data_IF_946879279595
#
_entry.id   IF_946879279595
#
_cell.length_a   1.000
_cell.length_b   1.000
_cell.length_c   1.000
_cell.angle_alpha   90.00
_cell.angle_beta   90.00
_cell.angle_gamma   90.00
#
_symmetry.space_group_name_H-M   'P 1'
#
loop_
_entity.id
_entity.type
_entity.pdbx_description
1 polymer ?
#
# COMPACT_ATOMS: atom_id res chain seq x y z
N UNK A 1 7.91 -12.63 -11.98
CA UNK A 1 7.23 -11.36 -11.84
C UNK A 1 6.30 -11.28 -11.09
N UNK A 2 6.11 -10.08 -10.36
CA UNK A 2 5.30 -9.78 -9.39
C UNK A 2 4.10 -8.79 -10.11
N UNK A 3 3.07 -9.52 -9.68
CA UNK A 3 1.67 -8.95 -10.16
C UNK A 3 0.47 -8.67 -8.46
N UNK A 4 -0.59 -8.00 -8.78
CA UNK A 4 -1.77 -8.50 -8.01
C UNK A 4 -3.36 -8.35 -8.63
N UNK A 5 -3.56 -9.07 -7.91
CA UNK A 5 -5.03 -9.61 -8.72
C UNK A 5 -6.03 -7.94 -9.28
N UNK A 6 -6.03 -6.76 -8.48
CA UNK A 6 -6.47 -5.89 -9.03
C UNK A 6 -6.04 -4.56 -9.84
N UNK A 7 -4.52 -4.84 -9.94
CA UNK A 7 -3.80 -4.42 -10.70
C UNK A 7 -3.80 -5.58 -12.24
N UNK A 8 -3.73 -6.22 -12.41
CA UNK A 8 -4.41 -7.29 -13.19
C UNK A 8 -6.15 -7.03 -14.00
N UNK A 9 -6.89 -6.52 -12.98
CA UNK A 9 -8.12 -6.16 -13.52
C UNK A 9 -8.24 -4.54 -13.61
N UNK A 10 -7.27 -3.73 -14.28
CA UNK A 10 -6.75 -2.51 -14.68
C UNK A 10 -6.82 -3.25 -16.28
N UNK A 11 -6.49 -4.09 -16.91
CA UNK A 11 -6.10 -4.55 -18.08
C UNK A 11 -7.03 -5.52 -18.70
N UNK A 12 -7.56 -6.06 -17.28
CA UNK A 12 -8.60 -7.50 -17.78
C UNK A 12 -10.13 -7.59 -17.24
N UNK A 13 -11.24 -7.60 -17.42
CA UNK A 13 -12.71 -7.47 -17.29
C UNK A 13 -12.11 -8.84 -16.92
N UNK A 14 -12.07 -9.10 -15.64
CA UNK A 14 -12.45 -10.33 -14.65
C UNK A 14 -13.63 -10.49 -13.73
N UNK A 15 -14.31 -11.60 -13.20
CA UNK A 15 -15.42 -11.72 -12.47
C UNK A 15 -14.93 -12.65 -11.93
N UNK A 16 -14.11 -13.65 -12.01
CA UNK A 16 -13.63 -15.17 -11.15
C UNK A 16 -13.21 -14.35 -9.79
N UNK A 17 -13.07 -15.60 -8.71
CA UNK A 17 -12.44 -14.67 -7.71
C UNK A 17 -10.93 -15.28 -8.00
N UNK A 18 -9.95 -14.87 -6.77
CA UNK A 18 -8.89 -15.06 -7.10
C UNK A 18 -8.29 -16.43 -6.87
N UNK A 19 -8.92 -17.51 -6.35
CA UNK A 19 -7.95 -18.75 -6.31
C UNK A 19 -8.24 -19.14 -7.79
N UNK A 20 -9.47 -18.93 -8.65
CA UNK A 20 -9.39 -19.63 -10.01
C UNK A 20 -8.59 -18.80 -10.66
N UNK A 21 -8.19 -17.46 -10.56
CA UNK A 21 -6.96 -17.21 -10.91
C UNK A 21 -5.58 -17.93 -11.58
N UNK A 22 -5.44 -17.96 -10.31
CA UNK A 22 -3.95 -19.13 -9.73
C UNK A 22 -3.95 -20.33 -10.31
N UNK A 23 -5.01 -21.32 -10.31
CA UNK A 23 -5.25 -21.97 -10.82
C UNK A 23 -4.84 -22.05 -12.90
N UNK A 24 -5.95 -20.92 -13.19
CA UNK A 24 -5.40 -21.08 -14.39
C UNK A 24 -4.53 -20.03 -15.03
N UNK A 25 -3.50 -19.23 -14.26
CA UNK A 25 -1.95 -18.56 -14.75
C UNK A 25 -1.02 -20.20 -14.72
N UNK A 26 -1.29 -21.17 -13.43
CA UNK A 26 -0.79 -22.19 -13.97
C UNK A 26 -1.08 -22.98 -14.96
N UNK A 27 -2.09 -23.44 -15.45
CA UNK A 27 -3.05 -23.93 -16.93
C UNK A 27 -2.42 -23.86 -17.64
N UNK A 28 -1.80 -22.15 -18.26
CA UNK A 28 -1.45 -21.44 -19.10
C UNK A 28 0.24 -21.53 -19.14
N UNK A 29 0.64 -22.01 -18.47
CA UNK A 29 2.01 -21.88 -18.13
C UNK A 29 2.96 -21.45 -17.38
N UNK A 30 2.09 -20.21 -16.73
CA UNK A 30 2.50 -19.28 -15.72
C UNK A 30 2.77 -19.85 -14.32
N UNK A 31 3.63 -20.32 -13.72
CA UNK A 31 4.15 -21.21 -13.01
C UNK A 31 3.92 -19.64 -11.42
N UNK A 32 3.12 -20.27 -10.08
CA UNK A 32 3.09 -18.81 -9.49
C UNK A 32 3.84 -19.48 -8.28
N UNK A 33 4.98 -18.78 -7.92
CA UNK A 33 6.26 -19.05 -6.85
C UNK A 33 5.51 -18.77 -5.74
N UNK A 34 4.85 -18.00 -5.05
CA UNK A 34 4.44 -17.41 -4.05
C UNK A 34 3.04 -16.56 -4.16
N UNK A 35 2.73 -16.60 -3.13
CA UNK A 35 1.66 -15.90 -2.65
C UNK A 35 1.66 -14.97 -1.41
N UNK A 36 1.66 -13.77 -1.29
CA UNK A 36 1.65 -12.93 0.05
C UNK A 36 0.77 -11.86 0.01
N UNK A 37 -0.06 -12.31 1.42
CA UNK A 37 -1.25 -11.17 1.73
C UNK A 37 -0.23 -9.87 2.32
N UNK A 38 -0.11 -9.33 1.44
CA UNK A 38 0.45 -7.49 1.73
C UNK A 38 -0.49 -6.84 2.79
N UNK A 39 -2.18 -7.31 2.84
CA UNK A 39 -2.85 -6.32 3.99
C UNK A 39 -3.04 -7.25 5.18
N UNK A 40 -2.41 -8.45 5.49
CA UNK A 40 -2.23 -9.00 6.84
C UNK A 40 -1.98 -8.11 7.98
N UNK A 41 -2.53 -8.00 8.84
CA UNK A 41 -2.70 -7.20 9.99
C UNK A 41 -3.08 -5.28 9.82
N UNK A 42 -2.61 -5.13 8.10
CA UNK A 42 -2.94 -3.70 8.14
C UNK A 42 -4.47 -3.75 8.76
N UNK A 43 -5.64 -4.38 8.31
CA UNK A 43 -6.54 -3.75 8.94
C UNK A 43 -7.18 -3.64 10.26
N UNK A 44 -6.25 -4.02 11.46
CA UNK A 44 -5.99 -3.19 12.76
C UNK A 44 -5.34 -1.95 12.95
N UNK A 45 -4.68 -1.29 11.86
CA UNK A 45 -4.69 0.04 11.86
C UNK A 45 -5.77 1.31 11.47
N UNK A 46 -6.21 1.92 12.89
CA UNK A 46 -7.73 2.35 12.62
C UNK A 46 -7.54 4.16 12.41
N UNK A 47 -8.26 4.33 11.64
CA UNK A 47 -8.51 6.07 11.59
C UNK A 47 -8.97 6.67 12.73
N UNK A 48 -8.56 7.34 13.84
CA UNK A 48 -8.41 8.18 15.26
C UNK A 48 -8.35 9.68 15.26
N UNK A 49 -8.83 9.83 16.39
CA UNK A 49 -9.10 10.89 16.63
C UNK A 49 -8.84 11.74 18.11
N UNK A 50 -7.23 12.92 18.24
CA UNK A 50 -7.17 13.14 19.30
C UNK A 50 -8.41 13.86 20.20
N UNK A 51 -8.62 13.72 21.27
CA UNK A 51 -9.45 14.37 21.42
C UNK A 51 -9.21 15.39 22.62
N UNK A 52 -7.80 14.79 23.48
CA UNK A 52 -6.94 15.52 24.40
C UNK A 52 -5.59 15.29 24.64
N UNK A 53 -4.90 16.27 24.98
CA UNK A 53 -3.42 16.22 25.24
C UNK A 53 -2.88 16.56 26.14
N UNK A 54 -2.10 16.23 27.07
CA UNK A 54 -1.30 16.56 28.52
C UNK A 54 -0.16 16.44 28.43
N UNK A 55 0.85 17.38 29.00
CA UNK A 55 2.24 17.15 29.16
C UNK A 55 2.63 15.72 29.89
N UNK A 56 3.25 14.79 29.09
CA UNK A 56 3.53 13.84 30.40
C UNK A 56 4.51 13.80 31.58
N UNK A 57 3.54 13.23 32.97
CA UNK A 57 4.26 13.72 34.08
C UNK A 57 5.83 13.70 34.42
N UNK A 58 6.41 12.96 33.67
CA UNK A 58 7.42 12.33 33.73
C UNK A 58 8.80 12.48 32.76
N UNK A 59 8.37 13.62 31.66
CA UNK A 59 8.70 13.20 30.43
C UNK A 59 8.81 14.83 30.16
N UNK A 60 9.44 15.57 29.86
CA UNK A 60 8.80 16.73 28.75
C UNK A 60 9.00 17.09 27.34
N UNK A 61 9.50 15.64 26.71
CA UNK A 61 9.19 15.63 25.43
C UNK A 61 8.21 14.66 24.78
N UNK A 62 7.66 13.84 25.95
CA UNK A 62 6.01 13.46 25.88
C UNK A 62 5.18 14.13 25.67
N UNK A 63 3.98 13.93 25.31
CA UNK A 63 2.60 13.49 25.22
C UNK A 63 1.79 12.49 25.66
N UNK A 64 0.93 12.57 26.61
CA UNK A 64 -0.37 11.63 26.91
C UNK A 64 -1.37 11.77 26.03
N UNK A 65 -2.04 11.22 25.04
CA UNK A 65 -3.42 11.71 24.20
C UNK A 65 -3.83 10.87 24.93
N UNK A 66 -5.43 11.16 24.67
CA UNK A 66 -7.02 10.40 24.72
C UNK A 66 -7.08 10.59 23.30
N UNK A 67 -7.90 9.05 22.88
CA UNK A 67 -7.67 8.94 21.50
C UNK A 67 -9.04 8.19 21.35
N UNK A 68 -9.80 8.80 20.49
CA UNK A 68 -11.02 8.38 20.28
C UNK A 68 -10.60 7.29 18.85
N UNK A 69 -10.87 5.79 19.27
CA UNK A 69 -10.58 4.68 18.35
C UNK A 69 -11.90 4.51 17.86
N UNK A 70 -12.48 5.02 17.91
CA UNK A 70 -14.16 4.93 17.29
C UNK A 70 -15.47 3.92 18.29
N UNK A 71 -16.38 3.91 17.91
CA UNK A 71 -17.51 3.77 18.54
C UNK A 71 -17.52 4.08 20.28
N UNK A 72 -17.26 5.11 20.23
CA UNK A 72 -17.22 5.66 21.71
C UNK A 72 -15.74 5.45 22.69
N UNK A 73 -15.38 4.63 22.00
CA UNK A 73 -14.48 4.14 23.06
C UNK A 73 -12.74 5.00 22.65
N UNK A 74 -12.38 5.86 24.32
CA UNK A 74 -11.28 6.37 23.97
C UNK A 74 -10.08 5.62 25.00
N UNK A 75 -8.84 5.67 24.30
CA UNK A 75 -7.85 4.92 24.48
C UNK A 75 -7.00 5.78 24.94
N UNK A 76 -5.88 5.86 26.17
CA UNK A 76 -4.94 6.69 26.71
C UNK A 76 -3.80 6.16 25.50
N UNK A 77 -2.98 7.33 24.85
CA UNK A 77 -1.78 6.74 24.18
C UNK A 77 -0.51 7.74 24.59
N UNK A 78 0.64 7.10 24.77
CA UNK A 78 1.70 7.91 24.36
C UNK A 78 2.35 8.60 23.66
N UNK A 79 2.74 9.57 23.68
CA UNK A 79 3.25 9.74 21.88
C UNK A 79 4.37 11.00 22.15
N UNK A 80 5.05 10.82 21.23
CA UNK A 80 6.57 11.47 21.23
C UNK A 80 6.34 12.86 20.46
N UNK A 81 5.55 12.31 19.57
CA UNK A 81 5.57 13.45 18.25
C UNK A 81 5.14 15.06 18.89
N UNK A 82 5.90 15.94 18.11
CA UNK A 82 5.75 17.29 18.06
C UNK A 82 4.06 17.60 17.55
N UNK A 83 3.55 17.29 16.19
CA UNK A 83 2.73 17.49 16.19
C UNK A 83 1.57 16.92 16.65
N UNK A 84 1.29 16.03 17.95
CA UNK A 84 0.74 15.60 18.32
C UNK A 84 -0.32 16.79 18.86
N UNK A 85 -1.64 16.91 18.66
CA UNK A 85 -2.56 18.02 19.05
C UNK A 85 -3.86 17.74 19.73
N UNK A 86 -5.13 18.04 19.82
CA UNK A 86 -5.84 18.43 19.78
C UNK A 86 -6.80 18.57 18.78
N UNK A 87 -7.84 17.18 18.26
CA UNK A 87 -8.85 17.85 17.07
C UNK A 87 -7.78 16.94 15.92
N UNK A 88 -6.78 16.54 16.04
CA UNK A 88 -5.96 15.47 15.25
C UNK A 88 -6.59 14.41 14.69
N UNK A 89 -6.74 14.77 13.30
CA UNK A 89 -6.72 12.96 12.80
C UNK A 89 -5.56 12.33 12.46
N UNK A 90 -5.55 10.63 13.25
CA UNK A 90 -4.30 9.86 12.89
C UNK A 90 -4.56 8.68 12.59
N UNK A 91 -3.63 7.81 12.29
CA UNK A 91 -3.64 6.75 12.31
C UNK A 91 -3.17 6.10 13.50
N UNK A 92 -4.30 5.24 14.51
CA UNK A 92 -3.79 4.50 15.37
C UNK A 92 -3.67 2.81 15.51
N UNK A 93 -2.37 2.25 16.12
CA UNK A 93 -2.25 1.19 16.15
C UNK A 93 -2.51 0.67 17.34
N UNK A 94 -3.43 -0.47 17.57
CA UNK A 94 -3.63 -1.18 18.59
C UNK A 94 -2.53 -2.11 19.35
N UNK A 95 -2.60 -2.73 20.61
CA UNK A 95 -1.57 -3.54 20.91
C UNK A 95 -2.49 -4.81 20.26
N UNK A 96 -1.14 -5.43 19.79
CA UNK A 96 -1.04 -6.75 18.67
C UNK A 96 -1.25 -6.63 17.42
N UNK A 97 -1.03 -4.98 16.69
CA UNK A 97 -0.56 -5.02 15.84
C UNK A 97 0.61 -5.02 15.66
N UNK A 98 1.54 -5.57 14.45
CA UNK A 98 3.05 -5.35 13.53
C UNK A 98 3.42 -3.89 12.97
N UNK A 99 3.82 -2.79 13.74
CA UNK A 99 4.21 -2.05 12.66
C UNK A 99 5.16 -2.93 11.47
N UNK A 100 4.47 -1.89 10.30
CA UNK A 100 5.00 -2.67 8.77
C UNK A 100 6.93 -2.22 8.78
N UNK A 101 7.29 -1.31 9.10
CA UNK A 101 8.40 -1.14 8.63
C UNK A 101 9.54 -1.55 10.00
N UNK A 102 9.25 -1.71 10.76
CA UNK A 102 10.03 -2.22 12.07
C UNK A 102 10.00 -3.79 12.40
N UNK A 103 8.67 -4.33 12.16
CA UNK A 103 7.87 -5.86 12.27
C UNK A 103 7.65 -6.10 13.34
N UNK A 104 7.68 -5.08 14.20
CA UNK A 104 7.55 -5.09 15.90
C UNK A 104 6.04 -4.84 16.02
N UNK A 105 6.10 -5.90 17.19
CA UNK A 105 4.54 -6.52 17.63
C UNK A 105 4.43 -5.09 19.00
N UNK A 106 3.37 -4.62 18.59
CA UNK A 106 3.03 -3.85 19.63
C UNK A 106 2.12 -4.60 20.96
N UNK A 107 2.69 -3.68 21.89
CA UNK A 107 2.17 -4.16 23.21
C UNK A 107 1.64 -3.43 24.28
N UNK A 108 0.77 -3.74 25.38
CA UNK A 108 0.59 -2.52 26.20
C UNK A 108 1.48 -2.31 26.92
N UNK A 109 1.98 -0.95 26.85
CA UNK A 109 3.69 -0.63 27.60
C UNK A 109 3.32 0.71 28.45
N UNK A 110 4.05 0.33 29.61
CA UNK A 110 4.17 1.15 30.67
C UNK A 110 5.04 2.42 30.42
N UNK A 111 5.14 3.80 29.74
CA UNK A 111 6.47 4.03 29.66
C UNK A 111 6.54 5.42 30.67
N UNK A 112 7.25 5.52 31.59
CA UNK A 112 7.88 6.62 32.38
C UNK A 112 6.28 6.62 33.52
N UNK A 113 5.91 5.42 34.14
CA UNK A 113 4.52 5.34 35.09
C UNK A 113 3.37 5.48 34.12
N UNK A 114 3.21 6.05 32.81
CA UNK A 114 1.87 6.12 32.08
C UNK A 114 1.47 4.44 31.39
N UNK A 115 0.84 4.31 31.26
CA UNK A 115 0.52 2.81 30.27
C UNK A 115 -0.23 3.49 29.29
N UNK A 116 0.45 3.06 27.99
CA UNK A 116 -0.06 3.46 26.65
C UNK A 116 -0.57 1.95 25.90
N UNK A 117 -1.92 2.24 25.28
CA UNK A 117 -2.43 1.27 25.20
C UNK A 117 -2.38 1.24 23.50
N UNK A 118 -1.29 0.98 23.04
CA UNK A 118 -0.93 1.05 21.54
C UNK A 118 -0.31 2.22 21.26
N UNK A 119 -0.54 2.73 19.77
CA UNK A 119 0.83 4.02 19.03
C UNK A 119 0.17 4.51 18.49
N UNK A 120 0.43 6.23 18.25
CA UNK A 120 -0.05 6.70 17.12
C UNK A 120 1.36 6.67 15.64
N UNK A 121 0.60 6.48 14.82
CA UNK A 121 2.03 6.51 13.81
C UNK A 121 2.46 7.37 12.51
N UNK A 122 3.57 7.04 12.41
CA UNK A 122 4.28 7.93 11.43
C UNK A 122 4.15 7.38 9.97
N UNK A 123 4.45 8.19 9.14
CA UNK A 123 3.79 7.58 7.56
C UNK A 123 4.93 6.68 7.21
N UNK A 124 6.12 6.75 7.85
CA UNK A 124 7.45 5.94 7.77
C UNK A 124 7.44 4.54 8.67
N UNK A 125 6.47 4.76 9.69
CA UNK A 125 6.26 3.47 10.25
C UNK A 125 4.91 2.46 9.69
N UNK A 126 4.51 3.33 9.20
CA UNK A 126 3.16 2.89 8.08
C UNK A 126 4.23 2.19 6.32
N UNK A 127 5.42 2.01 6.11
CA UNK A 127 5.93 2.40 5.22
C UNK A 127 5.29 2.89 4.05
N UNK A 128 4.81 4.44 4.73
CA UNK A 128 4.21 4.74 3.15
C UNK A 128 4.96 6.16 2.41
N UNK A 129 6.35 7.02 3.39
CA UNK A 129 7.21 7.34 2.91
C UNK A 129 8.50 7.55 4.23
N UNK A 130 9.25 8.30 3.84
CA UNK A 130 10.43 8.43 4.52
C UNK A 130 10.04 9.30 5.08
N UNK A 131 9.72 9.93 5.35
CA UNK A 131 9.01 11.13 6.76
C UNK A 131 8.67 10.67 8.23
N UNK A 132 9.61 10.46 9.00
CA UNK A 132 9.10 10.31 10.24
C UNK A 132 8.92 11.31 11.26
N UNK A 133 9.13 12.74 11.01
CA UNK A 133 8.43 14.19 11.42
C UNK A 133 7.30 13.78 11.87
N UNK A 134 6.90 13.27 13.30
CA UNK A 134 6.04 13.42 13.79
C UNK A 134 5.07 12.60 13.40
N UNK A 135 3.49 12.04 14.07
CA UNK A 135 2.44 11.14 12.88
C UNK A 135 1.99 11.60 12.27
N UNK A 136 1.17 10.75 11.63
CA UNK A 136 0.45 11.04 10.19
C UNK A 136 -1.08 11.80 10.32
N UNK A 137 -0.69 13.28 10.20
CA UNK A 137 -1.61 14.01 9.68
C UNK A 137 -2.73 13.53 8.93
N UNK A 138 -3.86 13.35 8.94
CA UNK A 138 -5.27 13.10 8.28
C UNK A 138 -6.07 14.08 8.17
N UNK A 139 -6.74 14.62 7.07
CA UNK A 139 -7.43 15.27 6.13
C UNK A 139 -9.08 14.83 6.69
N UNK A 140 -9.45 16.07 7.53
CA UNK A 140 -10.67 16.12 8.18
C UNK A 140 -12.10 15.83 7.10
N UNK A 141 -11.61 16.39 5.79
CA UNK A 141 -12.72 16.31 5.01
C UNK A 141 -12.88 14.78 4.52
N UNK A 142 -11.86 13.88 4.45
CA UNK A 142 -11.72 12.30 3.71
C UNK A 142 -11.63 11.47 5.13
N UNK A 143 -11.42 12.23 6.33
CA UNK A 143 -11.35 10.55 7.45
C UNK A 143 -12.03 10.79 8.27
N UNK A 144 -12.82 12.19 8.39
CA UNK A 144 -13.82 12.49 9.65
C UNK A 144 -14.59 11.90 9.87
N UNK A 145 -15.21 11.25 8.73
CA UNK A 145 -16.20 10.14 9.18
C UNK A 145 -15.78 8.53 8.82
N UNK A 146 -14.70 8.54 9.05
CA UNK A 146 -13.77 6.91 9.17
C UNK A 146 -13.16 6.73 10.35
N UNK A 147 -13.73 7.49 11.42
CA UNK A 147 -12.98 7.47 12.76
C UNK A 147 -13.23 5.94 13.29
N UNK A 148 -12.36 4.93 13.66
CA UNK A 148 -13.00 3.84 14.40
C UNK A 148 -12.41 2.62 13.07
N UNK A 149 -12.92 2.92 11.96
CA UNK A 149 -12.75 2.44 10.61
C UNK A 149 -11.58 2.38 10.59
N UNK A 150 -10.74 0.58 9.71
CA UNK A 150 -9.35 0.35 9.02
C UNK A 150 -8.87 1.84 8.12
N UNK A 151 -7.92 2.09 8.55
CA UNK A 151 -7.14 3.52 7.88
C UNK A 151 -6.77 2.61 6.22
N UNK A 152 -5.94 1.08 6.09
CA UNK A 152 -5.99 0.79 4.66
C UNK A 152 -7.39 0.35 4.57
N UNK A 153 -7.63 1.01 3.09
CA UNK A 153 -8.98 0.59 2.84
C UNK A 153 -8.73 -1.07 2.67
N UNK A 154 -9.88 -2.00 2.33
CA UNK A 154 -10.04 -3.63 2.12
C UNK A 154 -9.08 -3.32 0.46
N UNK A 155 -8.12 -3.16 0.03
CA UNK A 155 -7.46 -3.72 -0.81
C UNK A 155 -6.73 -4.71 -0.47
N UNK A 156 -7.36 -5.80 -0.32
CA UNK A 156 -6.40 -7.09 -0.27
C UNK A 156 -6.43 -7.80 -1.18
N UNK A 157 -5.42 -7.09 -2.55
CA UNK A 157 -4.70 -8.23 -3.47
C UNK A 157 -3.54 -8.59 -2.74
N UNK A 158 -3.81 -9.92 -2.74
CA UNK A 158 -1.94 -10.63 -2.73
C UNK A 158 -1.38 -10.30 -4.02
N UNK A 159 0.08 -10.52 -3.27
CA UNK A 159 0.96 -9.98 -4.11
C UNK A 159 1.34 -11.17 -4.82
N UNK A 160 1.35 -11.77 -6.33
CA UNK A 160 1.24 -12.82 -6.59
C UNK A 160 3.18 -12.95 -7.57
N UNK A 161 3.83 -13.69 -7.19
CA UNK A 161 5.47 -13.99 -7.74
C UNK A 161 5.14 -14.98 -8.51
N UNK A 162 5.56 -14.62 -10.16
CA UNK A 162 5.60 -15.50 -10.93
C UNK A 162 6.60 -15.68 -11.84
N UNK A 163 6.98 -17.10 -12.26
CA UNK A 163 8.06 -17.96 -12.64
C UNK A 163 7.92 -17.12 -13.93
N UNK A 164 8.69 -16.72 -15.10
CA UNK A 164 8.48 -16.16 -15.92
C UNK A 164 9.60 -17.05 -16.67
N UNK A 165 9.61 -17.77 -17.43
CA UNK A 165 10.53 -18.48 -18.65
C UNK A 165 11.29 -17.71 -19.70
N UNK A 166 12.56 -17.84 -19.98
CA UNK A 166 12.86 -16.90 -20.72
C UNK A 166 12.43 -16.77 -22.07
N UNK A 167 11.71 -17.49 -22.67
CA UNK A 167 11.13 -17.87 -23.85
C UNK A 167 9.84 -17.17 -23.67
N UNK A 168 9.37 -16.34 -22.77
CA UNK A 168 8.06 -15.84 -22.65
C UNK A 168 8.52 -14.37 -22.09
N UNK A 169 9.27 -13.44 -22.43
CA UNK A 169 9.30 -11.72 -22.36
C UNK A 169 8.05 -11.24 -22.25
N UNK A 170 7.32 -11.50 -23.47
CA UNK A 170 6.08 -10.90 -23.29
C UNK A 170 5.07 -11.23 -22.53
N UNK A 171 4.96 -12.02 -21.04
CA UNK A 171 4.78 -11.76 -20.05
C UNK A 171 5.40 -11.55 -18.83
N UNK A 172 6.61 -10.84 -19.12
CA UNK A 172 7.71 -10.11 -18.55
C UNK A 172 6.34 -8.01 -17.77
N UNK A 173 5.40 -8.19 -18.46
CA UNK A 173 4.23 -7.16 -18.29
C UNK A 173 2.75 -7.67 -17.58
N UNK A 174 2.25 -6.98 -16.93
CA UNK A 174 1.03 -7.23 -16.11
C UNK A 174 -0.51 -7.46 -17.52
N UNK A 175 -0.05 -6.31 -19.10
CA UNK A 175 -0.88 -6.32 -19.97
C UNK A 175 -0.38 -8.12 -20.73
N UNK A 176 0.44 -8.32 -21.09
CA UNK A 176 1.22 -9.24 -21.51
C UNK A 176 0.15 -10.70 -20.59
N UNK A 177 0.16 -10.56 -19.56
CA UNK A 177 -0.17 -11.62 -18.41
C UNK A 177 -1.72 -11.59 -18.67
N UNK A 178 -2.91 -10.26 -18.92
CA UNK A 178 -3.58 -10.32 -19.10
C UNK A 178 -4.03 -10.80 -20.37
N UNK A 179 -3.27 -10.60 -21.53
CA UNK A 179 -3.56 -10.93 -22.72
C UNK A 179 -3.70 -12.46 -23.02
N UNK A 180 -3.03 -13.32 -22.26
CA UNK A 180 -2.72 -14.47 -22.23
C UNK A 180 -3.98 -15.27 -21.50
N UNK A 181 -4.08 -14.68 -20.50
CA UNK A 181 -5.63 -15.04 -20.10
C UNK A 181 -6.82 -14.52 -20.72
N UNK A 182 -6.79 -13.51 -21.18
CA UNK A 182 -7.86 -13.66 -21.75
C UNK A 182 -8.06 -14.24 -23.47
N UNK A 183 -6.94 -14.43 -24.03
CA UNK A 183 -6.52 -16.01 -24.94
C UNK A 183 -6.96 -17.09 -24.00
N UNK A 184 -6.93 -17.47 -22.99
CA UNK A 184 -7.23 -19.04 -22.44
C UNK A 184 -9.03 -18.80 -22.24
N UNK A 185 -9.62 -17.78 -22.32
CA UNK A 185 -10.94 -17.21 -22.33
C UNK A 185 -11.49 -16.87 -20.50
N UNK A 186 -10.26 -16.45 -20.03
CA UNK A 186 -10.50 -16.45 -18.54
C UNK A 186 -11.04 -15.06 -18.37
N UNK A 187 -10.99 -14.28 -18.75
CA UNK A 187 -11.95 -12.37 -19.54
C UNK A 187 -11.70 -11.90 -20.10
N UNK A 188 -11.93 -10.81 -20.63
CA UNK A 188 -12.07 -9.66 -21.68
C UNK A 188 -11.20 -8.74 -21.59
N UNK A 189 -9.76 -8.32 -22.52
CA UNK A 189 -8.75 -7.90 -22.65
C UNK A 189 -9.15 -6.74 -22.58
N UNK A 190 -9.05 -5.33 -21.85
CA UNK A 190 -9.41 -4.23 -21.91
C UNK A 190 -8.67 -3.18 -23.07
N UNK A 191 -9.46 -2.63 -24.04
CA UNK A 191 -9.12 -1.80 -24.70
C UNK A 191 -8.43 -0.76 -24.00
N UNK A 192 -7.43 -0.04 -24.59
CA UNK A 192 -6.45 0.91 -23.87
C UNK A 192 -6.72 2.09 -25.45
N UNK A 193 -7.44 3.26 -25.01
CA UNK A 193 -7.81 4.31 -25.86
C UNK A 193 -6.41 5.31 -26.10
N UNK A 194 -5.42 5.02 -26.66
CA UNK A 194 -3.97 6.10 -26.99
C UNK A 194 -5.06 7.33 -27.07
N UNK A 195 -3.79 7.73 -25.68
CA UNK A 195 -3.96 9.23 -25.72
C UNK A 195 -2.68 9.83 -26.66
N UNK A 196 -3.90 10.90 -27.55
CA UNK A 196 -3.33 11.87 -28.69
C UNK A 196 -2.14 12.53 -27.85
N UNK A 197 -1.22 12.55 -27.57
CA UNK A 197 -0.48 13.87 -26.80
C UNK A 197 -0.04 15.12 -27.65
N UNK A 198 -0.85 16.26 -27.37
CA UNK A 198 -0.76 17.05 -28.46
C UNK A 198 0.69 17.93 -27.97
N UNK A 199 1.47 17.43 -29.08
CA UNK A 199 3.09 18.24 -28.58
C UNK A 199 2.62 19.93 -29.32
N UNK A 200 3.01 20.72 -28.16
CA UNK A 200 3.08 21.92 -28.47
C UNK A 200 3.86 22.66 -28.68
N UNK A 201 5.45 21.66 -28.78
CA UNK A 201 6.65 22.44 -29.10
C UNK A 201 7.21 21.82 -30.03
N UNK A 202 7.59 22.52 -31.12
CA UNK A 202 8.11 22.06 -32.18
C UNK A 202 9.62 21.11 -31.59
N UNK A 203 10.21 20.32 -30.78
CA UNK A 203 11.65 19.68 -30.89
C UNK A 203 12.44 19.19 -32.22
N UNK A 204 13.82 20.16 -31.99
CA UNK A 204 14.55 19.70 -33.28
C UNK A 204 15.26 18.65 -32.09
N UNK A 205 14.91 17.41 -33.25
CA UNK A 205 15.40 16.15 -32.37
C UNK A 205 16.76 15.72 -33.44
N UNK A 206 17.45 15.60 -32.61
CA UNK A 206 18.86 14.76 -33.27
C UNK A 206 18.45 13.30 -33.62
N UNK A 207 18.55 12.55 -34.86
CA UNK A 207 17.80 11.69 -35.74
C UNK A 207 19.35 10.51 -34.41
N UNK A 208 19.24 10.26 -33.87
CA UNK A 208 20.46 9.04 -33.65
C UNK A 208 20.03 7.96 -34.51
N UNK A 209 20.92 7.88 -35.97
CA UNK A 209 20.85 6.82 -36.77
C UNK A 209 21.63 5.66 -35.91
N UNK A 210 21.19 4.18 -35.72
CA UNK A 210 22.05 3.54 -35.31
C UNK A 210 23.27 3.36 -36.44
N UNK A 211 24.45 3.57 -36.25
CA UNK A 211 25.54 2.90 -38.06
C UNK A 211 25.84 1.64 -37.28
N UNK A 212 24.91 0.93 -38.29
CA UNK A 212 25.34 -0.87 -38.37
C UNK A 212 26.50 -0.49 -39.41
N UNK A 213 27.53 -0.73 -39.21
CA UNK A 213 28.72 -0.70 -40.22
C UNK A 213 28.48 -1.92 -40.89
N UNK A 214 29.20 -1.54 -42.47
CA UNK A 214 29.01 -2.34 -43.19
C UNK A 214 29.70 -4.06 -43.41
N UNK A 215 30.62 -3.63 -42.09
CA UNK A 215 31.03 -5.21 -41.94
C UNK A 215 30.21 -6.27 -41.32
N UNK A 216 29.05 -6.17 -41.08
CA UNK A 216 28.03 -7.22 -40.68
C UNK A 216 27.00 -7.74 -41.78
N UNK A 217 26.93 -7.42 -43.13
CA UNK A 217 26.14 -7.86 -44.13
C UNK A 217 28.08 -8.76 -45.17
N UNK A 218 28.38 -9.42 -44.35
CA UNK A 218 28.81 -10.64 -45.28
C UNK A 218 28.41 -11.72 -44.54
#
# INVERSE_FOLDING_TARGET
>A
MKITYDWLKDHLKISAKEDKLLEKLTDIGLEVESIENLSEGLDLFKVAKIIKTEKHPNADRLKVCDVDVGNKEIKKVVCGAANAREGLLTVYAPPGAIIPKSKTKLVVAKIRDVTSYGMLCSEAELNLSDESDGITELSSSKYAKRIGKSYFSKTSSNLIDLSITPNRPDCLGVRGIARDLSAAGFGNLKTEKDKKIKSNKTVSYTHLRAHETPLHLV
#
